data_IF_398373183632
#
_entry.id   IF_398373183632
#
_cell.length_a   1.000
_cell.length_b   1.000
_cell.length_c   1.000
_cell.angle_alpha   90.00
_cell.angle_beta   90.00
_cell.angle_gamma   90.00
#
_symmetry.space_group_name_H-M   'P 1'
#
loop_
_entity.id
_entity.type
_entity.pdbx_description
1 polymer ?
#
# COMPACT_ATOMS: atom_id res chain seq x y z
N UNK A 1 -19.37 -16.95 -9.07
CA UNK A 1 -20.23 -15.27 -9.23
C UNK A 1 -19.50 -15.12 -7.80
N UNK A 2 -20.71 -15.72 -6.70
CA UNK A 2 -19.31 -15.33 -5.59
C UNK A 2 -18.31 -14.58 -5.21
N UNK A 3 -17.57 -15.49 -5.88
CA UNK A 3 -15.83 -15.43 -5.51
C UNK A 3 -15.34 -14.52 -6.08
N UNK A 4 -15.55 -14.64 -7.39
CA UNK A 4 -15.51 -13.14 -8.31
C UNK A 4 -15.92 -11.35 -7.49
N UNK A 5 -17.16 -11.07 -6.85
CA UNK A 5 -17.87 -10.59 -6.13
C UNK A 5 -16.99 -10.38 -5.25
N UNK A 6 -16.22 -10.99 -4.42
CA UNK A 6 -15.43 -11.00 -3.26
C UNK A 6 -14.50 -10.97 -3.34
N UNK A 7 -13.71 -10.93 -4.69
CA UNK A 7 -11.86 -10.26 -5.08
C UNK A 7 -12.44 -8.91 -5.65
N UNK A 8 -13.78 -8.47 -6.18
CA UNK A 8 -13.74 -7.59 -6.47
C UNK A 8 -14.00 -6.68 -5.51
N UNK A 9 -14.96 -6.71 -4.22
CA UNK A 9 -15.06 -6.02 -2.96
C UNK A 9 -13.47 -5.64 -2.14
N UNK A 10 -12.79 -6.91 -2.26
CA UNK A 10 -11.74 -7.19 -1.74
C UNK A 10 -10.76 -5.57 -1.96
N UNK A 11 -10.76 -6.04 -3.29
CA UNK A 11 -9.97 -4.77 -4.30
C UNK A 11 -10.06 -3.76 -3.95
N UNK A 12 -11.67 -3.57 -3.65
CA UNK A 12 -12.00 -1.93 -3.68
C UNK A 12 -11.86 -1.16 -2.09
N UNK A 13 -11.98 -2.32 -1.26
CA UNK A 13 -11.67 -2.18 -0.04
C UNK A 13 -10.44 -1.88 0.46
N UNK A 14 -9.20 -2.86 0.03
CA UNK A 14 -7.33 -2.90 0.23
C UNK A 14 -7.23 -1.30 -0.62
N UNK A 15 -7.55 -0.91 -1.72
CA UNK A 15 -7.21 -0.22 -2.43
C UNK A 15 -7.49 0.73 -1.92
N UNK A 16 -9.32 1.59 -1.67
CA UNK A 16 -9.65 2.99 -1.19
C UNK A 16 -9.29 2.64 0.03
N UNK A 17 -9.05 1.93 1.24
CA UNK A 17 -9.01 2.16 2.38
C UNK A 17 -7.60 2.25 2.76
N UNK A 18 -6.66 1.54 2.15
CA UNK A 18 -5.45 2.05 2.79
C UNK A 18 -4.71 3.23 2.99
N UNK A 19 -5.41 4.26 1.87
CA UNK A 19 -5.06 5.80 1.84
C UNK A 19 -5.44 6.39 3.20
N UNK A 20 -7.07 6.60 3.73
CA UNK A 20 -7.41 6.87 5.17
C UNK A 20 -6.60 6.02 6.40
N UNK A 21 -6.20 5.15 6.12
CA UNK A 21 -5.27 4.22 7.27
C UNK A 21 -4.17 4.65 7.08
N UNK A 22 -3.29 4.65 6.42
CA UNK A 22 -2.15 5.36 5.93
C UNK A 22 -1.66 6.86 6.62
N UNK A 23 -2.84 7.88 5.92
CA UNK A 23 -3.33 9.01 6.44
C UNK A 23 -3.26 9.27 8.65
N UNK A 24 -4.25 8.52 8.75
CA UNK A 24 -4.54 8.67 9.99
C UNK A 24 -3.43 7.98 10.90
N UNK A 25 -2.44 6.59 10.56
CA UNK A 25 -1.34 6.57 11.45
C UNK A 25 -0.50 7.20 11.29
N UNK A 26 -0.30 8.16 10.49
CA UNK A 26 0.71 9.41 10.20
C UNK A 26 0.34 10.20 11.32
N UNK A 27 -1.09 10.79 11.30
CA UNK A 27 -1.18 11.69 11.91
C UNK A 27 -1.38 11.12 13.63
N UNK A 28 -1.50 10.11 13.84
CA UNK A 28 -2.06 9.60 14.79
C UNK A 28 -0.03 9.99 15.74
N UNK A 29 1.29 9.43 14.75
CA UNK A 29 2.81 9.47 15.02
C UNK A 29 2.91 10.89 14.84
N UNK A 30 2.17 12.10 14.76
CA UNK A 30 2.47 13.31 14.40
C UNK A 30 3.82 13.48 13.16
N UNK A 31 3.92 12.45 12.39
CA UNK A 31 4.54 12.23 10.94
C UNK A 31 4.12 13.01 10.27
N UNK A 32 4.60 14.31 9.35
CA UNK A 32 4.52 14.92 8.04
C UNK A 32 5.48 15.19 6.96
N UNK A 33 5.16 15.79 5.79
CA UNK A 33 6.02 15.80 4.89
C UNK A 33 5.65 17.36 4.42
N UNK A 34 5.83 18.57 4.69
CA UNK A 34 5.79 19.94 4.67
C UNK A 34 5.33 20.40 3.34
N UNK A 35 5.26 19.80 2.05
CA UNK A 35 4.58 20.22 1.04
C UNK A 35 3.69 19.50 0.26
N UNK A 36 2.39 19.92 0.29
CA UNK A 36 1.63 19.61 -0.25
C UNK A 36 1.46 19.57 -2.15
N UNK A 37 2.23 19.41 -2.88
CA UNK A 37 2.20 19.06 -3.83
C UNK A 37 2.67 17.41 -4.11
N UNK A 38 3.15 16.92 -3.08
CA UNK A 38 4.00 15.73 -3.38
C UNK A 38 2.95 15.01 -2.47
N UNK A 39 1.79 15.69 -2.30
CA UNK A 39 0.40 14.47 -1.47
C UNK A 39 -0.34 13.69 -2.38
N UNK A 40 -0.32 14.56 -3.16
CA UNK A 40 -1.49 14.57 -4.86
C UNK A 40 -0.60 12.85 -5.21
N UNK A 41 1.02 13.01 -5.99
CA UNK A 41 1.78 12.12 -6.44
C UNK A 41 1.87 11.00 -5.25
N UNK A 42 1.76 10.84 -4.49
CA UNK A 42 1.97 9.81 -3.17
C UNK A 42 0.79 8.90 -2.90
N UNK A 43 -0.67 9.56 -3.03
CA UNK A 43 -1.69 8.96 -2.66
C UNK A 43 -2.34 8.03 -4.34
N UNK A 44 -1.68 8.67 -5.47
CA UNK A 44 -1.70 8.02 -6.56
C UNK A 44 -0.90 6.71 -6.72
N UNK A 45 0.03 7.16 -6.44
CA UNK A 45 1.08 6.18 -6.60
C UNK A 45 0.95 4.96 -5.01
N UNK A 46 0.39 5.36 -4.33
CA UNK A 46 -0.33 4.78 -2.97
C UNK A 46 -1.07 3.02 -3.60
N UNK A 47 -2.10 4.10 -4.48
CA UNK A 47 -3.21 3.44 -5.01
C UNK A 47 -3.01 2.41 -5.70
N UNK A 48 -1.74 2.95 -6.71
CA UNK A 48 -1.51 1.68 -7.51
C UNK A 48 -0.26 0.76 -6.64
N UNK A 49 0.09 0.86 -6.39
CA UNK A 49 0.96 -0.22 -5.53
C UNK A 49 0.02 -1.32 -5.05
N UNK A 50 -1.25 -0.78 -3.80
CA UNK A 50 -1.67 -1.25 -3.74
C UNK A 50 -2.27 -2.49 -4.53
N UNK A 51 -2.75 -2.21 -5.50
CA UNK A 51 -3.37 -2.84 -6.81
C UNK A 51 -2.43 -4.17 -6.93
N UNK A 52 -1.20 -3.84 -7.14
CA UNK A 52 -0.48 -4.58 -7.68
C UNK A 52 0.08 -5.78 -6.77
N UNK A 53 0.58 -4.60 -5.50
CA UNK A 53 0.44 -6.31 -4.44
C UNK A 53 -0.31 -7.30 -3.81
N UNK A 54 -1.68 -6.86 -4.22
CA UNK A 54 -2.49 -7.21 -4.17
C UNK A 54 -2.88 -8.38 -4.70
N UNK A 55 -2.38 -8.13 -6.22
CA UNK A 55 -2.67 -9.08 -7.46
C UNK A 55 -1.56 -10.26 -7.14
N UNK A 56 -0.47 -9.10 -6.78
CA UNK A 56 1.11 -10.64 -6.70
C UNK A 56 0.85 -11.59 -5.60
N UNK A 57 0.01 -10.86 -4.47
CA UNK A 57 -0.21 -11.73 -3.51
C UNK A 57 -1.35 -13.08 -3.70
N UNK A 58 -2.13 -12.84 -3.99
CA UNK A 58 -3.39 -13.26 -4.92
C UNK A 58 -2.90 -14.85 -5.75
N UNK A 59 -1.89 -14.35 -6.55
CA UNK A 59 -0.87 -15.09 -7.33
C UNK A 59 -0.26 -15.82 -6.93
N UNK A 60 0.21 -15.36 -5.76
CA UNK A 60 1.12 -15.97 -4.70
C UNK A 60 2.50 -15.44 -4.88
N UNK A 61 3.28 -14.61 -5.76
CA UNK A 61 4.00 -14.29 -6.46
C UNK A 61 4.94 -13.17 -5.55
N UNK A 62 5.23 -13.82 -4.33
CA UNK A 62 5.86 -12.69 -3.15
C UNK A 62 7.29 -12.26 -3.70
N UNK A 63 7.84 -13.08 -4.56
CA UNK A 63 9.05 -12.17 -5.19
C UNK A 63 8.93 -11.40 -5.93
N UNK A 64 7.96 -10.63 -6.51
CA UNK A 64 7.30 -9.70 -7.19
C UNK A 64 7.14 -8.55 -6.20
N UNK A 65 5.91 -8.69 -5.38
CA UNK A 65 5.68 -7.33 -4.42
C UNK A 65 7.72 -7.25 -3.44
N UNK A 66 8.22 -8.27 -3.36
CA UNK A 66 8.81 -7.77 -2.86
C UNK A 66 10.46 -6.63 -3.71
N UNK A 67 9.90 -6.79 -5.14
CA UNK A 67 10.70 -6.34 -5.99
C UNK A 67 10.13 -4.90 -6.27
N UNK A 68 8.48 -4.78 -6.14
CA UNK A 68 7.72 -3.37 -5.93
C UNK A 68 8.09 -2.35 -5.22
N UNK A 69 8.94 -3.24 -3.89
CA UNK A 69 8.69 -2.66 -2.64
C UNK A 69 10.15 -1.92 -2.48
N UNK A 70 10.87 -2.51 -2.94
CA UNK A 70 12.49 -2.36 -3.39
C UNK A 70 12.32 -1.15 -4.39
N UNK A 71 11.89 -1.34 -5.11
CA UNK A 71 11.86 -0.31 -6.48
C UNK A 71 11.41 1.23 -6.00
N UNK A 72 10.35 1.29 -4.97
CA UNK A 72 9.69 2.38 -4.75
C UNK A 72 10.77 2.99 -3.88
N UNK A 73 11.07 2.29 -2.86
CA UNK A 73 12.38 2.48 -1.93
C UNK A 73 13.63 3.56 -2.41
N UNK A 74 13.95 2.52 -3.70
CA UNK A 74 15.01 3.39 -4.26
C UNK A 74 15.13 4.57 -4.62
N UNK A 75 13.56 4.83 -5.68
CA UNK A 75 13.24 5.98 -6.03
C UNK A 75 12.79 7.18 -4.85
N UNK A 76 13.06 6.78 -3.83
CA UNK A 76 12.78 7.84 -2.42
C UNK A 76 14.11 8.23 -1.64
N UNK A 77 15.07 7.17 -2.32
CA UNK A 77 16.48 7.28 -1.86
C UNK A 77 17.12 8.65 -1.33
N UNK A 78 17.18 9.65 -2.25
CA UNK A 78 17.53 10.70 -2.60
C UNK A 78 16.93 11.62 -1.54
N UNK A 79 15.60 11.34 -0.89
CA UNK A 79 15.04 12.27 -0.13
C UNK A 79 15.28 12.43 1.71
N UNK A 80 16.35 12.09 1.87
CA UNK A 80 16.56 12.18 3.09
C UNK A 80 15.68 13.35 4.52
N UNK A 81 15.36 14.13 4.00
CA UNK A 81 14.49 14.92 4.81
C UNK A 81 13.26 14.48 5.24
N UNK A 82 12.68 13.86 4.02
CA UNK A 82 11.25 13.17 4.34
C UNK A 82 11.20 11.61 4.21
N UNK A 83 12.43 11.34 4.73
CA UNK A 83 12.84 9.50 4.30
C UNK A 83 11.72 9.18 5.53
N UNK A 84 11.36 9.31 6.94
CA UNK A 84 10.90 8.53 7.81
C UNK A 84 9.39 8.73 7.21
N UNK A 85 8.85 9.83 6.87
CA UNK A 85 7.22 10.27 6.33
C UNK A 85 7.08 8.90 5.45
N UNK A 86 7.79 8.60 4.20
CA UNK A 86 7.74 7.95 3.05
C UNK A 86 8.38 6.46 3.57
N UNK A 87 9.05 6.38 4.75
CA UNK A 87 9.66 4.97 4.98
C UNK A 87 8.23 4.58 5.41
N UNK A 88 7.70 5.17 6.56
CA UNK A 88 6.31 5.11 7.39
C UNK A 88 5.48 4.48 6.89
N UNK A 89 5.26 5.72 5.66
CA UNK A 89 3.69 5.66 4.96
C UNK A 89 3.91 4.38 3.77
N UNK A 90 5.11 4.12 3.14
CA UNK A 90 5.03 3.04 2.90
C UNK A 90 4.89 1.62 3.57
N UNK A 91 5.67 1.60 4.29
CA UNK A 91 5.87 0.24 5.22
C UNK A 91 4.26 0.20 5.78
N UNK A 92 3.44 1.35 5.98
CA UNK A 92 1.96 1.06 6.76
C UNK A 92 0.94 0.44 5.33
N UNK A 93 1.09 0.78 4.11
CA UNK A 93 0.11 0.70 2.77
C UNK A 93 0.57 -0.99 2.50
N UNK A 94 2.10 -0.77 2.94
CA UNK A 94 2.28 -2.77 2.39
C UNK A 94 1.61 -3.35 3.49
N UNK A 95 1.82 -3.24 4.64
CA UNK A 95 1.43 -3.82 5.74
C UNK A 95 -0.40 -3.57 5.57
N UNK A 96 -1.13 -2.76 5.39
CA UNK A 96 -2.85 -2.96 4.83
C UNK A 96 -3.00 -4.26 3.60
N UNK A 97 -2.05 -4.18 2.63
CA UNK A 97 -2.42 -4.82 1.62
C UNK A 97 -1.98 -6.28 1.87
N UNK A 98 -0.88 -6.45 2.56
CA UNK A 98 -0.31 -8.08 3.30
C UNK A 98 -1.54 -7.98 3.62
N UNK A 99 -2.07 -7.70 4.72
CA UNK A 99 -2.61 -8.48 5.79
C UNK A 99 -4.26 -8.76 5.07
N UNK A 100 -4.69 -7.70 4.44
CA UNK A 100 -6.32 -8.03 3.95
C UNK A 100 -5.84 -9.35 2.71
N UNK A 101 -4.70 -9.08 1.62
CA UNK A 101 -4.59 -10.20 0.84
C UNK A 101 -4.47 -11.40 1.51
N UNK A 102 -3.81 -11.74 2.62
CA UNK A 102 -3.98 -13.09 3.74
C UNK A 102 -4.91 -13.03 3.65
N UNK A 103 -5.52 -12.36 4.70
CA UNK A 103 -7.12 -12.70 5.18
C UNK A 103 -8.34 -13.56 4.00
N UNK A 104 -7.96 -12.74 2.54
CA UNK A 104 -8.52 -12.89 1.31
C UNK A 104 -8.32 -14.56 0.73
N UNK A 105 -7.06 -14.76 1.03
CA UNK A 105 -6.40 -16.44 0.28
C UNK A 105 -6.86 -17.38 1.27
N UNK A 106 -6.76 -17.05 2.95
CA UNK A 106 -7.61 -17.94 4.15
C UNK A 106 -9.06 -17.75 3.40
N UNK A 107 -9.66 -17.02 3.27
CA UNK A 107 -11.43 -17.40 3.02
C UNK A 107 -11.78 -18.09 1.45
N UNK A 108 -10.83 -17.82 0.48
CA UNK A 108 -10.98 -18.48 -0.93
C UNK A 108 -9.97 -19.97 -0.90
N UNK A 109 -9.63 -20.64 0.32
CA UNK A 109 -8.70 -21.42 0.24
C UNK A 109 -7.21 -21.49 -0.81
#
# INVERSE_FOLDING_TARGET
MLEGLLIAVLYGLVVLGGHPFVVALLKGFRISAEEEGLERAGRIIGYLERFIVLTFLLYGQYGAIAFVFTGKSIARFESLKKAEYYLVGTLASFSWAILWGTLARLILG
#
